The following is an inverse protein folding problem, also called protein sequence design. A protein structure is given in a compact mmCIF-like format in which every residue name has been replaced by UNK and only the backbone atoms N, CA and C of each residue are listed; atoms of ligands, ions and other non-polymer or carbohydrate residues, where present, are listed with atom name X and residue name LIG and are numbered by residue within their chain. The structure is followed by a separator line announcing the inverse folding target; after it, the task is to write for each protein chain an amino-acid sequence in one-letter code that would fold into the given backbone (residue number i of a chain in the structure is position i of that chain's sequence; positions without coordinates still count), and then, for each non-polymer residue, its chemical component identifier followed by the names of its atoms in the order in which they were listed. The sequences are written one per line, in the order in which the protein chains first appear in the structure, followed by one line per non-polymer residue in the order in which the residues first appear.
data_IF_781382935847
#
_entry.id   IF_781382935847
#
_cell.length_a   1.000
_cell.length_b   1.000
_cell.length_c   1.000
_cell.angle_alpha   90.00
_cell.angle_beta   90.00
_cell.angle_gamma   90.00
#
_symmetry.space_group_name_H-M   'P 1'
#
loop_
_entity.id
_entity.type
_entity.pdbx_description
1 polymer ?
#
# COMPACT_ATOMS: atom_id res chain seq x y z
N UNK A 1 -2.30 19.88 16.64
CA UNK A 1 -2.92 18.61 15.93
C UNK A 1 -1.90 17.63 16.95
N UNK A 2 -2.00 17.07 18.08
CA UNK A 2 -1.18 16.63 18.71
C UNK A 2 -1.94 15.83 20.13
N UNK A 3 -2.59 15.13 19.51
CA UNK A 3 -3.94 14.69 20.81
C UNK A 3 -4.64 13.13 20.34
N UNK A 4 -3.61 12.10 19.21
CA UNK A 4 -3.98 10.96 19.15
C UNK A 4 -3.08 9.93 19.51
N UNK A 5 -1.66 10.39 19.63
CA UNK A 5 -0.20 9.62 19.66
C UNK A 5 -0.38 9.01 21.11
N UNK A 6 -0.93 9.18 22.09
CA UNK A 6 -0.08 9.20 23.68
C UNK A 6 -0.81 7.31 24.25
N UNK A 7 -1.31 6.87 23.09
CA UNK A 7 -1.98 5.39 24.21
C UNK A 7 -1.76 4.20 22.64
N UNK A 8 -0.93 3.69 22.10
CA UNK A 8 -0.65 2.99 21.34
C UNK A 8 0.59 1.72 21.55
N UNK A 9 0.98 0.74 21.17
CA UNK A 9 1.55 -0.10 21.40
C UNK A 9 2.33 -0.74 20.48
N UNK A 10 2.31 0.47 19.46
CA UNK A 10 3.00 0.44 18.46
C UNK A 10 3.89 1.35 17.67
N UNK A 11 4.95 0.95 17.59
CA UNK A 11 6.31 2.11 16.85
C UNK A 11 5.71 2.89 15.59
N UNK A 12 5.53 4.18 15.66
CA UNK A 12 5.74 5.11 14.22
C UNK A 12 7.30 5.07 13.32
N UNK A 13 6.63 3.85 11.95
CA UNK A 13 7.56 4.36 10.83
C UNK A 13 8.02 5.42 10.81
N UNK A 14 9.40 5.58 10.30
CA UNK A 14 9.77 6.91 9.46
C UNK A 14 9.45 6.62 8.24
N UNK A 15 8.72 7.34 8.16
CA UNK A 15 8.41 7.34 6.30
C UNK A 15 8.45 8.78 5.59
N UNK A 16 9.94 8.94 4.54
CA UNK A 16 10.43 10.04 3.82
C UNK A 16 8.86 11.10 3.03
N UNK A 17 8.97 11.78 3.06
CA UNK A 17 7.90 12.71 2.47
C UNK A 17 8.54 12.40 0.59
N UNK A 18 6.79 12.59 -0.10
CA UNK A 18 6.53 12.00 -1.34
C UNK A 18 7.02 11.04 -1.54
N UNK A 19 7.04 9.70 -1.43
CA UNK A 19 8.09 8.18 -1.11
C UNK A 19 7.19 6.78 -1.14
N UNK A 20 6.23 6.94 -2.30
CA UNK A 20 5.39 6.55 -2.87
C UNK A 20 5.30 5.12 -3.01
N UNK A 21 7.13 4.75 -3.92
CA UNK A 21 7.97 3.80 -4.05
C UNK A 21 8.23 2.87 -2.93
N UNK A 22 7.81 3.91 -1.69
CA UNK A 22 8.43 2.94 -0.63
C UNK A 22 7.00 2.52 0.65
N UNK A 23 6.09 2.99 0.09
CA UNK A 23 4.66 2.71 0.73
C UNK A 23 3.77 1.64 0.08
N UNK A 24 3.70 0.04 0.66
CA UNK A 24 3.20 -0.71 0.49
C UNK A 24 1.90 -0.74 -0.41
N UNK A 25 0.95 0.72 0.48
CA UNK A 25 -0.25 0.76 0.25
C UNK A 25 -0.11 0.52 -1.55
N UNK A 26 0.66 2.09 -1.85
CA UNK A 26 0.37 2.73 -2.95
C UNK A 26 1.56 1.89 -4.53
N UNK A 27 2.56 1.33 -3.92
CA UNK A 27 3.52 0.08 -4.65
C UNK A 27 2.56 -1.22 -5.29
N UNK A 28 1.89 -1.36 -4.36
CA UNK A 28 1.07 -3.26 -4.53
C UNK A 28 -0.02 -3.07 -4.06
N UNK A 29 -0.85 -2.72 -3.40
CA UNK A 29 -2.09 -3.14 -2.81
C UNK A 29 -3.02 -1.97 -4.02
N UNK A 30 -3.46 -0.92 -4.02
CA UNK A 30 -3.62 0.02 -4.65
C UNK A 30 -2.99 0.05 -6.43
N UNK A 31 -1.76 -0.87 -6.38
CA UNK A 31 -1.69 -0.58 -7.95
C UNK A 31 -2.44 -1.85 -8.34
N UNK A 32 -2.64 -2.77 -7.75
CA UNK A 32 -3.50 -4.29 -8.45
C UNK A 32 -4.69 -3.65 -8.17
N UNK A 33 -5.35 -3.31 -6.75
CA UNK A 33 -6.89 -2.65 -7.25
C UNK A 33 -6.74 -1.75 -8.66
N UNK A 34 -6.16 -1.02 -8.66
CA UNK A 34 -6.77 0.23 -9.70
C UNK A 34 -6.46 -0.69 -11.39
N UNK A 35 -5.87 -1.95 -11.33
CA UNK A 35 -6.09 -3.04 -12.77
C UNK A 35 -7.34 -3.40 -12.32
N UNK A 36 -8.14 -3.86 -11.26
CA UNK A 36 -9.84 -4.46 -11.16
C UNK A 36 -10.66 -3.28 -11.35
N UNK A 37 -10.01 -1.82 -10.61
CA UNK A 37 -10.98 -0.94 -11.16
C UNK A 37 -11.32 -0.61 -12.77
N UNK A 38 -9.75 -0.81 -13.53
CA UNK A 38 -9.39 0.25 -14.81
C UNK A 38 -11.11 -0.28 -15.18
N UNK A 39 -11.48 0.73 -15.95
CA UNK A 39 -12.67 0.80 -17.46
C UNK A 39 -14.02 0.15 -16.44
N UNK A 40 -14.34 0.06 -15.48
CA UNK A 40 -15.48 -0.09 -14.75
C UNK A 40 -16.32 0.63 -14.29
N UNK A 41 -17.40 0.84 -14.76
CA UNK A 41 -18.09 1.63 -14.27
C UNK A 41 -18.93 1.31 -13.08
N UNK A 42 -19.26 1.62 -11.86
CA UNK A 42 -19.82 1.46 -10.71
C UNK A 42 -20.48 2.23 -10.65
N UNK A 43 -22.01 2.02 -10.20
CA UNK A 43 -23.60 2.79 -10.18
C UNK A 43 -23.47 3.22 -8.69
N UNK A 44 -23.47 2.30 -7.74
CA UNK A 44 -23.59 2.65 -6.44
C UNK A 44 -21.96 2.94 -5.45
N UNK A 45 -22.29 2.96 -3.90
CA UNK A 45 -21.19 3.12 -2.93
C UNK A 45 -21.68 1.61 -2.60
N UNK A 46 -22.68 1.19 -2.85
CA UNK A 46 -22.53 -0.84 -1.90
C UNK A 46 -21.70 -1.51 -2.99
N UNK A 47 -21.98 -1.28 -4.18
CA UNK A 47 -21.20 -1.92 -5.58
C UNK A 47 -19.95 -1.74 -5.34
N UNK A 48 -19.25 -0.99 -4.66
CA UNK A 48 -18.18 -0.18 -4.52
C UNK A 48 -17.28 -1.16 -3.44
N UNK A 49 -18.42 -1.24 -2.28
CA UNK A 49 -17.76 -1.69 -0.86
C UNK A 49 -17.89 -3.46 -1.32
N UNK A 50 -18.70 -3.99 -1.96
CA UNK A 50 -19.35 -5.55 -2.18
C UNK A 50 -17.80 -6.02 -2.66
N UNK A 51 -17.57 -5.17 -4.20
CA UNK A 51 -16.62 -5.44 -5.69
C UNK A 51 -15.13 -5.16 -4.48
N UNK A 52 -14.88 -4.44 -3.65
CA UNK A 52 -13.66 -3.96 -3.15
C UNK A 52 -13.01 -5.31 -2.21
N UNK A 53 -14.76 -6.13 -0.93
CA UNK A 53 -14.27 -6.55 -0.14
C UNK A 53 -13.98 -8.12 -1.08
N UNK A 54 -15.00 -8.29 -1.82
CA UNK A 54 -14.42 -9.91 -2.58
C UNK A 54 -13.29 -9.96 -3.36
N UNK A 55 -12.72 -8.58 -3.27
CA UNK A 55 -11.34 -8.89 -4.37
C UNK A 55 -10.56 -8.91 -3.51
N UNK A 56 -10.53 -8.31 -1.49
CA UNK A 56 -9.76 -8.66 -1.30
C UNK A 56 -9.58 -10.00 -0.34
N UNK A 57 -10.87 -10.26 0.11
CA UNK A 57 -11.26 -11.86 0.27
C UNK A 57 -10.33 -12.81 -0.40
N UNK A 58 -10.58 -12.45 -2.06
CA UNK A 58 -9.73 -13.70 -3.02
C UNK A 58 -8.25 -13.59 -2.97
N UNK A 59 -7.82 -12.50 -2.10
CA UNK A 59 -6.32 -12.46 -1.83
C UNK A 59 -5.98 -13.42 -0.55
N UNK A 60 -4.81 -14.24 -1.16
CA UNK A 60 -3.91 -15.19 -0.26
C UNK A 60 -3.21 -15.02 0.94
N UNK A 61 -2.67 -15.10 2.51
CA UNK A 61 -2.00 -14.56 2.84
C UNK A 61 -0.87 -14.47 2.33
N UNK A 62 -0.27 -14.98 1.34
CA UNK A 62 1.36 -15.15 0.51
C UNK A 62 1.27 -13.82 -0.55
N UNK A 63 0.25 -13.13 -0.55
CA UNK A 63 0.08 -12.25 -1.32
C UNK A 63 0.07 -10.84 -0.90
N UNK A 64 -0.26 -10.87 0.73
CA UNK A 64 0.08 -9.56 1.40
C UNK A 64 1.88 -9.99 2.49
N UNK A 65 1.92 -11.15 2.22
CA UNK A 65 3.58 -11.44 3.13
C UNK A 65 4.28 -10.81 1.80
N UNK A 66 4.20 -11.21 0.78
CA UNK A 66 5.09 -11.00 -0.47
C UNK A 66 6.06 -9.00 -0.70
N UNK A 67 4.12 -8.51 -0.45
CA UNK A 67 4.29 -6.77 -0.23
C UNK A 67 5.22 -6.39 1.04
N UNK A 68 5.77 -7.04 2.23
CA UNK A 68 6.06 -6.45 3.43
C UNK A 68 7.33 -7.28 2.81
N UNK A 69 7.60 -8.42 2.37
CA UNK A 69 9.52 -8.99 1.63
C UNK A 69 9.62 -7.73 0.63
N UNK A 70 8.98 -7.71 -0.31
CA UNK A 70 9.55 -6.88 -1.38
C UNK A 70 10.24 -5.62 -0.29
N UNK A 71 9.70 -4.70 0.87
CA UNK A 71 9.95 -3.62 1.07
C UNK A 71 11.21 -3.24 1.65
N UNK A 72 11.92 -4.36 1.97
CA UNK A 72 13.75 -4.21 2.26
C UNK A 72 14.57 -3.95 0.90
N UNK A 73 13.71 -4.52 -0.47
CA UNK A 73 14.43 -4.39 -1.70
C UNK A 73 14.45 -3.00 -2.14
N UNK A 74 13.60 -2.30 -1.37
CA UNK A 74 13.05 -1.08 -2.20
C UNK A 74 13.55 -0.11 -1.52
N UNK A 75 14.46 -0.42 -0.03
CA UNK A 75 14.92 0.37 1.02
C UNK A 75 15.67 0.27 0.47
N UNK A 76 16.56 -0.71 -0.06
CA UNK A 76 18.18 -0.88 -0.40
C UNK A 76 18.14 -0.11 -1.52
N UNK A 77 17.56 -0.44 -2.78
CA UNK A 77 17.50 1.09 -3.92
C UNK A 77 17.45 1.79 -3.98
N UNK A 78 16.35 2.64 -2.78
CA UNK A 78 16.42 3.83 -2.26
C UNK A 78 17.70 4.37 -2.30
N UNK A 79 18.73 3.30 -0.56
CA UNK A 79 20.06 3.72 -0.43
C UNK A 79 20.99 3.81 -1.83
N UNK A 80 20.83 2.75 -2.79
CA UNK A 80 21.54 2.93 -3.57
C UNK A 80 21.20 4.10 -4.83
N UNK A 81 20.39 4.45 -4.98
CA UNK A 81 20.02 5.62 -5.44
C UNK A 81 20.25 7.20 -5.17
N UNK A 82 20.61 6.96 -3.70
CA UNK A 82 20.86 8.52 -3.03
C UNK A 82 19.50 9.34 -2.75
N UNK A 83 18.53 8.38 -2.60
CA UNK A 83 17.09 8.78 -1.81
C UNK A 83 16.59 9.50 -3.50
N UNK A 84 16.95 8.84 -4.49
CA UNK A 84 16.52 9.34 -5.57
C UNK A 84 15.25 7.85 -6.24
N UNK A 85 13.98 8.38 -6.79
CA UNK A 85 12.78 7.48 -6.76
C UNK A 85 14.02 5.98 -7.35
N UNK A 86 12.55 5.02 -7.36
CA UNK A 86 12.83 3.80 -7.56
C UNK A 86 12.14 3.81 -8.92
N UNK A 87 12.88 3.29 -9.77
CA UNK A 87 11.77 2.91 -11.35
C UNK A 87 11.43 1.31 -11.50
#
# INVERSE_FOLDING_TARGET
MAAFEEKKWWQKSIHPPYSPDLASGDYFLFSDLKIMLTGKKLLSNEEVIVKTEAYFEAKNKSYYKNCIEKLEGFYNQCITLEGNYIQ
#
